data_IF_092037546212
#
_entry.id   IF_092037546212
#
_cell.length_a   1.000
_cell.length_b   1.000
_cell.length_c   1.000
_cell.angle_alpha   90.00
_cell.angle_beta   90.00
_cell.angle_gamma   90.00
#
_symmetry.space_group_name_H-M   'P 1'
#
loop_
_entity.id
_entity.type
_entity.pdbx_description
1 polymer ?
#
# COMPACT_ATOMS: atom_id res chain seq x y z
N UNK A 1 62.14 8.72 -68.27
CA UNK A 1 60.31 8.72 -69.31
C UNK A 1 59.44 8.77 -67.83
N UNK A 2 59.19 9.75 -67.13
CA UNK A 2 58.70 10.55 -66.00
C UNK A 2 57.09 9.85 -65.58
N UNK A 3 57.06 9.67 -64.29
CA UNK A 3 55.77 9.04 -63.82
C UNK A 3 54.94 9.83 -63.78
N UNK A 4 53.39 9.56 -63.95
CA UNK A 4 52.57 9.55 -63.53
C UNK A 4 51.59 8.81 -62.38
N UNK A 5 51.47 8.87 -61.41
CA UNK A 5 51.12 8.45 -60.46
C UNK A 5 49.61 9.10 -60.57
N UNK A 6 48.58 9.15 -60.27
CA UNK A 6 47.59 10.39 -59.85
C UNK A 6 47.06 10.15 -58.70
N UNK A 7 47.82 10.53 -57.24
CA UNK A 7 47.07 10.84 -56.18
C UNK A 7 45.85 11.63 -56.08
N UNK A 8 45.08 10.89 -55.77
CA UNK A 8 43.58 11.68 -55.58
C UNK A 8 43.95 12.39 -54.02
N UNK A 9 44.36 13.52 -54.17
CA UNK A 9 44.32 14.61 -52.67
C UNK A 9 43.30 14.78 -52.57
N UNK A 10 42.05 14.75 -51.94
CA UNK A 10 41.03 15.15 -51.43
C UNK A 10 41.43 16.36 -50.60
N UNK A 11 41.47 17.67 -50.93
CA UNK A 11 41.84 18.80 -50.24
C UNK A 11 40.22 18.62 -49.14
N UNK A 12 40.44 18.75 -47.39
CA UNK A 12 39.43 19.30 -46.57
C UNK A 12 39.26 20.77 -46.69
N UNK A 13 38.43 21.06 -47.41
CA UNK A 13 38.23 22.38 -47.15
C UNK A 13 37.59 23.08 -45.69
N UNK A 14 38.07 24.45 -45.28
CA UNK A 14 38.17 24.74 -44.01
C UNK A 14 36.26 25.06 -44.33
N UNK A 15 35.35 25.20 -45.56
CA UNK A 15 34.24 25.09 -45.15
C UNK A 15 33.35 23.69 -44.83
N UNK A 16 33.93 22.76 -45.81
CA UNK A 16 33.34 21.58 -45.25
C UNK A 16 33.85 20.73 -43.85
N UNK A 17 34.75 21.31 -43.03
CA UNK A 17 35.15 21.38 -41.58
C UNK A 17 33.89 21.67 -40.93
N UNK A 18 33.25 23.67 -41.49
CA UNK A 18 32.34 24.45 -40.66
C UNK A 18 31.34 23.51 -40.63
N UNK A 19 31.10 23.16 -41.62
CA UNK A 19 29.57 22.47 -41.90
C UNK A 19 29.07 21.53 -41.21
N UNK A 20 30.71 20.49 -41.09
CA UNK A 20 30.47 19.15 -40.26
C UNK A 20 30.25 19.80 -38.94
N UNK A 21 31.23 20.53 -38.14
CA UNK A 21 30.85 21.23 -36.88
C UNK A 21 29.71 21.50 -36.65
N UNK A 22 28.58 22.21 -37.74
CA UNK A 22 27.32 22.89 -37.55
C UNK A 22 26.28 21.65 -37.32
N UNK A 23 26.39 20.49 -38.21
CA UNK A 23 25.23 19.74 -38.55
C UNK A 23 25.84 18.69 -36.97
N UNK A 24 26.92 18.64 -36.62
CA UNK A 24 26.84 17.51 -35.44
C UNK A 24 26.94 18.57 -34.21
N UNK A 25 26.85 19.80 -34.42
CA UNK A 25 26.38 20.39 -32.88
C UNK A 25 25.15 20.59 -32.63
N UNK A 26 23.97 20.75 -33.68
CA UNK A 26 22.77 20.60 -33.93
C UNK A 26 22.05 19.44 -33.51
N UNK A 27 22.63 18.53 -34.05
CA UNK A 27 22.79 17.33 -33.55
C UNK A 27 22.69 16.86 -32.22
N UNK A 28 23.63 17.06 -31.97
CA UNK A 28 23.94 16.49 -30.28
C UNK A 28 22.98 17.34 -29.29
N UNK A 29 22.50 19.10 -29.70
CA UNK A 29 21.33 19.04 -28.96
C UNK A 29 19.91 18.53 -29.30
N UNK A 30 19.53 17.82 -30.65
CA UNK A 30 18.47 17.54 -31.10
C UNK A 30 18.43 16.08 -29.86
N UNK A 31 19.52 15.35 -29.89
CA UNK A 31 20.16 14.18 -29.04
C UNK A 31 19.46 14.46 -27.89
N UNK A 32 20.10 15.16 -27.26
CA UNK A 32 19.81 15.40 -25.60
C UNK A 32 18.22 15.62 -24.99
N UNK A 33 17.22 16.77 -26.31
CA UNK A 33 16.44 16.73 -25.94
C UNK A 33 15.07 15.66 -25.75
N UNK A 34 15.27 14.79 -27.05
CA UNK A 34 14.95 13.12 -26.50
C UNK A 34 15.05 11.88 -25.60
N UNK A 35 16.41 12.05 -25.44
CA UNK A 35 16.32 11.41 -23.80
C UNK A 35 15.74 11.82 -22.91
N UNK A 36 15.96 13.11 -22.88
CA UNK A 36 15.53 13.82 -21.52
C UNK A 36 13.55 13.39 -21.30
N UNK A 37 12.72 13.42 -22.50
CA UNK A 37 11.67 13.10 -22.50
C UNK A 37 11.25 11.69 -22.23
N UNK A 38 11.98 10.62 -22.98
CA UNK A 38 12.31 8.94 -22.86
C UNK A 38 12.56 9.19 -21.24
N UNK A 39 13.20 9.36 -20.59
CA UNK A 39 13.67 8.81 -19.74
C UNK A 39 12.54 9.44 -18.26
N UNK A 40 11.88 10.69 -18.25
CA UNK A 40 10.79 11.22 -17.95
C UNK A 40 9.73 10.29 -17.82
N UNK A 41 9.42 9.80 -19.24
CA UNK A 41 8.16 8.80 -19.55
C UNK A 41 8.60 7.48 -18.76
N UNK A 42 9.67 7.03 -18.96
CA UNK A 42 9.62 6.10 -18.01
C UNK A 42 9.78 6.10 -16.76
N UNK A 43 10.40 6.93 -16.32
CA UNK A 43 10.63 7.00 -14.43
C UNK A 43 9.17 7.23 -13.94
N UNK A 44 7.95 8.07 -14.78
CA UNK A 44 6.87 8.11 -14.47
C UNK A 44 6.31 6.76 -13.91
N UNK A 45 6.06 5.87 -15.25
CA UNK A 45 5.59 4.74 -15.52
C UNK A 45 5.93 3.97 -14.36
N UNK A 46 7.64 3.69 -13.69
CA UNK A 46 8.38 2.73 -13.07
C UNK A 46 7.41 3.63 -11.61
N UNK A 47 7.62 4.92 -10.96
CA UNK A 47 7.05 5.23 -9.80
C UNK A 47 5.34 4.64 -9.73
N UNK A 48 4.51 4.61 -10.60
CA UNK A 48 3.29 4.26 -10.79
C UNK A 48 3.30 3.11 -10.81
N UNK A 49 3.99 2.02 -10.76
CA UNK A 49 4.04 0.41 -10.97
C UNK A 49 4.49 0.73 -9.65
N UNK A 50 5.52 1.09 -8.66
CA UNK A 50 6.06 1.06 -7.59
C UNK A 50 5.08 1.53 -6.74
N UNK A 51 4.75 2.45 -6.38
CA UNK A 51 3.15 2.99 -5.48
C UNK A 51 2.18 2.32 -5.93
N UNK A 52 1.73 1.43 -6.94
CA UNK A 52 0.60 0.27 -7.21
C UNK A 52 0.87 -0.82 -5.92
N UNK A 53 2.24 -1.20 -6.30
CA UNK A 53 2.38 -2.65 -5.22
C UNK A 53 2.00 -1.85 -4.04
N UNK A 54 2.71 -0.54 -3.82
CA UNK A 54 2.71 -0.13 -2.26
C UNK A 54 1.43 0.13 -1.65
N UNK A 55 0.49 0.25 -2.48
CA UNK A 55 -0.90 0.54 -2.36
C UNK A 55 -1.59 -0.34 -2.07
N UNK A 56 -1.01 -2.06 -3.00
CA UNK A 56 -2.19 -3.08 -2.47
C UNK A 56 -0.93 -3.48 -1.16
N UNK A 57 -0.19 -3.81 -0.73
CA UNK A 57 0.35 -3.97 0.38
C UNK A 57 -0.16 -2.90 1.63
N UNK A 58 -0.61 -1.74 1.33
CA UNK A 58 -0.97 -0.97 2.73
C UNK A 58 -2.63 -1.68 2.79
N UNK A 59 -3.24 -2.29 1.52
CA UNK A 59 -4.76 -2.36 1.85
C UNK A 59 -4.34 -3.93 2.70
N UNK A 60 -3.34 -4.74 2.32
CA UNK A 60 -3.52 -5.81 3.12
C UNK A 60 -3.01 -5.82 4.52
N UNK A 61 -1.80 -4.80 4.49
CA UNK A 61 -1.99 -4.25 5.65
C UNK A 61 -3.51 -4.05 6.80
N UNK A 62 -4.09 -3.12 6.15
CA UNK A 62 -5.04 -2.89 6.48
C UNK A 62 -6.44 -4.07 6.86
N UNK A 63 -6.28 -4.97 5.51
CA UNK A 63 -6.99 -6.05 5.73
C UNK A 63 -7.04 -7.00 6.83
N UNK A 64 -5.23 -6.88 7.10
CA UNK A 64 -5.14 -7.73 8.44
C UNK A 64 -4.99 -7.23 10.09
N UNK A 65 -4.68 -6.01 10.17
CA UNK A 65 -4.69 -5.08 11.18
C UNK A 65 -5.55 -4.25 11.45
N UNK A 66 -6.48 -3.78 10.66
CA UNK A 66 -7.67 -2.92 10.81
C UNK A 66 -7.04 -1.21 10.92
N UNK A 67 -6.02 -1.24 10.77
CA UNK A 67 -5.73 0.32 10.53
C UNK A 67 -4.17 0.00 8.80
N UNK A 68 -4.23 1.19 8.64
CA UNK A 68 -2.91 1.44 7.53
C UNK A 68 -1.74 2.13 8.36
N UNK A 69 -1.05 1.55 8.31
CA UNK A 69 0.80 1.61 8.95
C UNK A 69 0.81 2.96 9.93
N UNK A 70 1.47 3.13 10.90
CA UNK A 70 1.49 4.19 11.43
C UNK A 70 2.19 5.37 10.67
N UNK A 71 1.80 6.44 10.41
CA UNK A 71 2.48 7.52 9.91
C UNK A 71 3.08 8.77 11.00
N UNK A 72 4.65 8.19 10.96
CA UNK A 72 5.67 8.95 11.63
C UNK A 72 6.79 10.42 10.36
N UNK A 73 5.83 10.57 9.78
CA UNK A 73 6.28 11.57 8.93
C UNK A 73 7.40 11.22 8.30
N UNK A 74 7.87 9.58 8.15
CA UNK A 74 8.64 8.83 7.79
C UNK A 74 9.01 7.53 7.49
N UNK A 75 8.75 7.62 5.56
CA UNK A 75 8.38 6.30 5.17
C UNK A 75 8.97 5.31 5.61
N UNK A 76 10.49 5.27 5.35
CA UNK A 76 11.38 4.94 5.80
C UNK A 76 11.00 3.73 6.78
N UNK A 77 10.70 4.47 8.24
CA UNK A 77 10.22 3.91 9.36
C UNK A 77 8.97 2.72 9.13
N UNK A 78 8.03 4.00 8.75
CA UNK A 78 6.22 3.55 8.42
C UNK A 78 6.16 2.68 7.69
N UNK A 79 6.93 2.53 6.38
CA UNK A 79 7.19 0.92 5.63
C UNK A 79 7.69 0.05 5.67
N UNK A 80 8.47 0.19 7.27
CA UNK A 80 9.13 -1.29 7.16
C UNK A 80 7.81 -2.35 8.44
N UNK A 81 6.99 -1.74 8.61
CA UNK A 81 5.87 -2.49 9.24
C UNK A 81 5.33 -2.83 8.31
N UNK A 82 5.28 -3.02 6.69
CA UNK A 82 4.91 -3.52 5.61
C UNK A 82 5.55 -5.20 5.05
N UNK A 83 6.86 -4.87 5.59
CA UNK A 83 7.97 -6.01 5.57
C UNK A 83 8.12 -6.22 6.64
N UNK A 84 8.38 -6.10 8.16
CA UNK A 84 8.45 -6.38 9.20
C UNK A 84 7.47 -6.51 10.30
N UNK A 85 7.51 -7.73 11.20
CA UNK A 85 6.46 -7.52 11.95
C UNK A 85 6.55 -6.43 12.87
N UNK A 86 5.26 -5.53 12.98
CA UNK A 86 5.85 -4.23 13.76
C UNK A 86 5.86 -4.35 15.47
N UNK A 87 5.96 -3.50 16.30
CA UNK A 87 6.20 -3.72 17.36
C UNK A 87 4.86 -2.92 17.65
N UNK A 88 4.22 -3.46 18.74
CA UNK A 88 3.06 -3.01 19.56
C UNK A 88 2.13 -1.43 19.12
N UNK A 89 3.42 -0.45 19.39
CA UNK A 89 3.46 0.56 19.80
C UNK A 89 3.23 1.10 18.93
N UNK A 90 3.37 0.59 17.76
CA UNK A 90 3.13 0.59 15.93
C UNK A 90 1.80 1.13 15.68
N UNK A 91 1.15 0.29 16.56
CA UNK A 91 -0.69 -0.08 16.03
C UNK A 91 -1.41 1.05 17.36
N UNK A 92 -2.07 2.01 16.75
CA UNK A 92 -3.60 2.84 17.34
C UNK A 92 -4.35 2.37 18.25
N UNK A 93 -4.35 2.85 18.76
CA UNK A 93 -5.82 2.17 20.16
C UNK A 93 -4.93 2.21 21.83
N UNK A 94 -6.01 1.12 22.10
CA UNK A 94 -5.32 0.64 23.33
C UNK A 94 -4.23 -0.41 23.21
N UNK A 95 -3.98 -0.93 24.61
CA UNK A 95 -3.00 -1.72 24.87
C UNK A 95 -3.60 -3.29 24.59
N UNK A 96 -4.73 -3.43 24.46
CA UNK A 96 -5.52 -4.50 24.02
C UNK A 96 -5.91 -4.76 22.45
N UNK A 97 -6.34 -3.72 22.35
CA UNK A 97 -6.07 -3.73 21.16
C UNK A 97 -4.89 -3.49 19.74
N UNK A 98 -3.74 -3.35 20.51
CA UNK A 98 -2.58 -3.07 19.73
C UNK A 98 -2.07 -4.15 19.79
N UNK A 99 -2.43 -5.55 20.81
CA UNK A 99 -2.04 -6.29 20.87
C UNK A 99 -2.63 -7.69 19.91
N UNK A 100 -3.99 -7.09 19.97
CA UNK A 100 -5.00 -8.18 18.84
C UNK A 100 -4.41 -7.48 17.50
N UNK A 101 -4.23 -6.48 17.04
CA UNK A 101 -3.83 -6.16 15.68
C UNK A 101 -2.39 -6.52 15.28
N UNK A 102 -1.47 -6.90 16.17
CA UNK A 102 0.04 -6.90 16.05
C UNK A 102 -0.17 -8.92 16.03
N UNK A 103 -1.15 -9.35 16.17
CA UNK A 103 -1.60 -11.18 16.24
C UNK A 103 -2.25 -11.21 15.26
N UNK A 104 -3.01 -10.33 14.82
CA UNK A 104 -3.72 -10.29 12.97
C UNK A 104 -2.33 -10.34 11.64
N UNK A 105 -1.34 -9.86 12.47
CA UNK A 105 -0.04 -9.10 11.45
C UNK A 105 0.06 -10.90 10.69
N UNK A 106 -0.05 -10.70 9.07
CA UNK A 106 0.44 -11.76 8.44
C UNK A 106 1.04 -11.49 7.33
N UNK A 107 2.09 -10.46 7.56
CA UNK A 107 3.02 -10.27 6.24
C UNK A 107 3.69 -10.95 6.15
N UNK A 108 5.40 -10.93 5.14
CA UNK A 108 5.38 -9.30 4.48
C UNK A 108 4.07 -9.31 3.73
N UNK A 109 3.79 -7.74 3.90
CA UNK A 109 2.87 -7.55 2.45
C UNK A 109 3.68 -6.93 1.50
N UNK A 110 5.11 -6.05 1.59
CA UNK A 110 6.11 -5.85 0.42
C UNK A 110 7.35 -6.56 0.71
N UNK A 111 7.94 -7.11 -0.39
CA UNK A 111 8.92 -7.80 -0.39
C UNK A 111 10.19 -6.99 -1.17
N UNK A 112 11.32 -6.14 -0.60
CA UNK A 112 12.09 -6.00 -1.16
C UNK A 112 13.35 -7.14 -2.39
N UNK A 113 13.07 -6.82 -3.73
CA UNK A 113 13.49 -7.60 -4.42
C UNK A 113 15.10 -8.13 -4.35
N UNK A 114 15.65 -6.81 -4.34
CA UNK A 114 17.53 -6.77 -4.40
C UNK A 114 17.33 -5.98 -2.99
N UNK A 115 16.71 -5.67 -1.80
CA UNK A 115 17.65 -5.06 -0.23
C UNK A 115 17.96 -3.75 -0.32
N UNK A 116 17.43 -3.04 -1.80
CA UNK A 116 17.84 -1.91 -1.89
C UNK A 116 16.71 -0.99 -1.14
N UNK A 117 15.92 -1.13 -0.27
CA UNK A 117 14.35 0.18 0.04
C UNK A 117 14.20 0.50 -1.32
N UNK A 118 13.89 -0.30 -2.54
CA UNK A 118 13.11 0.49 -3.78
C UNK A 118 11.65 1.23 -3.40
N UNK A 119 11.21 0.69 -2.15
CA UNK A 119 9.85 0.88 -2.20
C UNK A 119 9.37 2.22 -1.21
N UNK A 120 10.94 3.01 -1.18
CA UNK A 120 10.72 4.20 0.24
C UNK A 120 11.03 5.45 -0.95
N UNK A 121 11.36 5.31 -2.00
CA UNK A 121 11.52 6.20 -3.25
C UNK A 121 11.23 6.06 -4.43
N UNK A 122 11.04 7.17 -5.04
CA UNK A 122 10.54 7.02 -6.24
C UNK A 122 11.86 6.99 -7.05
N UNK A 123 11.82 7.01 -8.56
CA UNK A 123 12.45 6.53 -9.43
C UNK A 123 13.68 8.00 -9.63
N UNK A 124 13.18 9.39 -9.47
CA UNK A 124 13.81 10.56 -9.10
C UNK A 124 15.26 10.74 -7.85
N UNK A 125 14.87 8.87 -7.20
CA UNK A 125 15.61 9.17 -5.69
C UNK A 125 14.81 9.81 -4.59
N UNK A 126 13.85 10.52 -4.52
CA UNK A 126 13.02 11.09 -3.70
C UNK A 126 12.22 10.33 -2.87
N UNK A 127 12.11 10.74 -1.95
CA UNK A 127 11.26 9.87 -0.74
C UNK A 127 9.84 9.79 -0.83
N UNK A 128 9.23 9.37 -1.07
CA UNK A 128 7.72 9.09 -1.41
C UNK A 128 7.07 10.20 -0.08
N UNK A 129 6.41 10.33 0.30
CA UNK A 129 5.51 11.56 1.01
C UNK A 129 4.16 10.62 1.22
N UNK A 130 3.92 9.67 2.63
CA UNK A 130 3.08 9.44 3.09
C UNK A 130 2.19 10.40 4.23
N UNK A 131 0.46 10.24 4.06
CA UNK A 131 0.36 10.97 4.82
C UNK A 131 -1.38 9.49 5.22
N UNK A 132 -1.21 9.85 6.80
CA UNK A 132 -2.33 8.82 7.08
C UNK A 132 -2.97 9.47 8.47
N UNK A 133 -4.08 9.43 8.59
CA UNK A 133 -5.01 9.88 9.95
C UNK A 133 -5.31 8.42 10.84
N UNK A 134 -4.87 8.68 12.20
CA UNK A 134 -5.22 7.20 12.77
C UNK A 134 -6.82 7.42 12.73
N UNK A 135 -7.15 5.92 12.41
CA UNK A 135 -8.50 5.47 12.22
C UNK A 135 -9.60 5.80 10.91
N UNK A 136 -8.62 6.80 10.35
CA UNK A 136 -9.28 6.98 8.85
C UNK A 136 -9.36 5.27 7.78
N UNK A 137 -10.44 5.16 7.12
CA UNK A 137 -10.13 4.02 6.24
C UNK A 137 -9.77 4.39 4.93
N UNK A 138 -8.90 5.67 4.51
CA UNK A 138 -7.68 5.91 3.68
C UNK A 138 -6.53 6.72 4.08
N UNK A 139 -5.79 6.63 3.43
CA UNK A 139 -4.54 7.35 3.41
C UNK A 139 -3.89 7.52 2.35
N UNK A 140 -3.05 8.47 1.87
CA UNK A 140 -2.22 9.61 0.53
C UNK A 140 -1.09 8.98 0.74
N UNK A 141 -0.65 8.57 -0.66
CA UNK A 141 0.67 8.32 -0.91
C UNK A 141 1.11 9.36 -2.11
N UNK A 142 2.07 9.76 -2.17
CA UNK A 142 2.74 10.73 -2.93
C UNK A 142 4.17 10.90 -3.14
N UNK A 143 4.66 10.98 -4.80
CA UNK A 143 5.87 11.03 -5.23
C UNK A 143 6.19 12.54 -5.45
N UNK A 144 7.29 13.42 -5.45
CA UNK A 144 7.66 14.64 -5.91
C UNK A 144 7.56 14.55 -7.20
N UNK A 145 7.51 13.94 -7.93
CA UNK A 145 7.53 14.00 -9.14
C UNK A 145 9.36 14.14 -9.81
N UNK A 146 9.50 14.45 -11.37
CA UNK A 146 10.71 14.92 -11.78
C UNK A 146 11.96 16.14 -11.22
N UNK A 147 10.50 16.96 -10.52
CA UNK A 147 10.92 18.51 -10.32
C UNK A 147 11.94 18.46 -8.79
N UNK A 148 11.58 17.00 -8.12
CA UNK A 148 11.61 16.48 -6.58
C UNK A 148 11.06 17.34 -5.57
N UNK A 149 10.00 18.40 -6.17
CA UNK A 149 9.64 19.35 -5.31
C UNK A 149 7.99 19.43 -5.11
N UNK A 150 7.61 18.75 -3.42
CA UNK A 150 6.12 18.52 -3.25
C UNK A 150 5.33 19.40 -3.27
N UNK A 151 4.01 19.49 -3.85
CA UNK A 151 2.87 20.00 -3.87
C UNK A 151 2.75 21.28 -5.11
N UNK A 152 3.31 20.85 -6.16
CA UNK A 152 3.00 20.78 -7.77
C UNK A 152 1.89 19.87 -8.53
N UNK A 153 2.28 20.68 -9.74
CA UNK A 153 1.75 20.01 -10.70
C UNK A 153 2.30 18.54 -11.18
N UNK A 154 3.60 18.20 -11.08
CA UNK A 154 3.93 17.00 -11.46
C UNK A 154 4.21 15.83 -10.31
N UNK A 155 3.76 15.96 -9.11
CA UNK A 155 3.21 15.27 -7.81
C UNK A 155 2.65 14.10 -8.85
N UNK A 156 2.81 12.83 -7.93
CA UNK A 156 1.98 11.60 -8.46
C UNK A 156 1.23 10.98 -7.27
N UNK A 157 0.71 11.61 -7.32
CA UNK A 157 -0.86 11.10 -5.76
C UNK A 157 -1.64 9.92 -6.01
N UNK A 158 -1.30 8.74 -4.82
CA UNK A 158 -2.38 8.00 -4.84
C UNK A 158 -3.15 8.04 -3.91
N UNK A 159 -4.70 7.77 -3.48
CA UNK A 159 -5.44 8.17 -2.66
C UNK A 159 -5.59 5.95 -2.41
N UNK A 160 -5.14 5.16 -1.30
CA UNK A 160 -5.32 3.84 -0.84
C UNK A 160 -6.80 4.28 0.09
N UNK A 161 -8.25 3.87 -0.41
CA UNK A 161 -9.01 3.02 0.17
C UNK A 161 -9.07 1.61 0.45
N UNK A 162 -9.72 1.65 1.99
CA UNK A 162 -9.91 0.16 2.15
C UNK A 162 -11.43 0.37 2.84
N UNK A 163 -12.05 1.32 2.07
CA UNK A 163 -13.79 1.41 2.85
C UNK A 163 -14.28 -0.10 2.74
N UNK A 164 -14.02 -0.39 1.05
CA UNK A 164 -14.86 -1.77 0.72
C UNK A 164 -14.52 -2.95 1.64
N UNK A 165 -13.01 -3.34 2.07
CA UNK A 165 -13.01 -4.25 3.96
C UNK A 165 -13.67 -3.66 4.77
N UNK A 166 -13.37 -1.86 4.98
CA UNK A 166 -14.26 -2.07 6.21
C UNK A 166 -15.88 -2.48 6.09
N UNK A 167 -16.80 -1.85 5.36
CA UNK A 167 -17.84 -2.37 4.94
C UNK A 167 -17.99 -3.73 4.88
N UNK A 168 -16.78 -4.68 4.28
CA UNK A 168 -17.49 -5.93 4.41
C UNK A 168 -17.28 -6.96 5.65
N UNK A 169 -16.25 -6.32 6.75
CA UNK A 169 -16.02 -6.55 7.92
C UNK A 169 -17.32 -6.30 8.10
N UNK A 170 -18.21 -4.76 8.81
CA UNK A 170 -19.28 -4.63 9.66
C UNK A 170 -20.43 -5.81 9.29
N UNK A 171 -20.48 -6.01 7.67
CA UNK A 171 -21.65 -6.93 6.83
C UNK A 171 -21.43 -8.45 8.02
N UNK A 172 -19.79 -9.01 7.80
CA UNK A 172 -20.12 -10.11 8.04
C UNK A 172 -20.46 -10.03 10.11
N UNK A 173 -20.04 -9.55 10.23
CA UNK A 173 -20.23 -9.03 11.71
C UNK A 173 -21.52 -8.94 12.19
N UNK A 174 -22.86 -7.69 11.16
CA UNK A 174 -24.24 -8.19 11.36
C UNK A 174 -24.38 -9.46 11.29
N UNK A 175 -24.34 -9.85 10.14
CA UNK A 175 -24.69 -11.58 9.76
C UNK A 175 -25.12 -12.16 10.91
N UNK A 176 -23.45 -12.61 11.40
CA UNK A 176 -23.59 -13.19 12.67
C UNK A 176 -24.11 -13.02 13.69
N UNK A 177 -24.09 -11.84 13.99
CA UNK A 177 -24.90 -11.34 15.13
C UNK A 177 -26.60 -11.57 15.01
N UNK A 178 -26.69 -11.58 13.49
CA UNK A 178 -28.05 -11.78 13.08
C UNK A 178 -28.18 -13.78 13.54
N UNK A 179 -27.26 -14.09 12.89
CA UNK A 179 -27.88 -15.43 13.23
C UNK A 179 -27.57 -15.46 14.53
N UNK A 180 -27.11 -15.46 15.32
CA UNK A 180 -26.74 -15.29 17.07
C UNK A 180 -28.17 -15.21 17.52
N UNK A 181 -28.75 -13.99 17.44
CA UNK A 181 -30.00 -13.41 17.84
C UNK A 181 -30.83 -14.37 17.34
N UNK A 182 -30.87 -15.36 16.43
CA UNK A 182 -32.06 -16.42 15.61
C UNK A 182 -32.23 -17.63 16.92
N UNK A 183 -30.48 -17.35 16.61
CA UNK A 183 -30.51 -18.84 17.69
C UNK A 183 -30.87 -19.05 19.47
N UNK A 184 -30.69 -17.42 19.66
CA UNK A 184 -31.30 -17.36 20.90
C UNK A 184 -32.70 -17.89 21.31
N UNK A 185 -33.39 -16.73 19.61
CA UNK A 185 -34.88 -16.79 20.21
C UNK A 185 -35.50 -18.14 19.57
N UNK A 186 -34.80 -19.11 18.92
CA UNK A 186 -34.96 -20.21 18.81
C UNK A 186 -34.95 -21.38 20.66
N UNK A 187 -33.71 -20.83 21.27
CA UNK A 187 -33.60 -21.40 22.50
C UNK A 187 -34.63 -21.51 23.56
N UNK A 188 -34.39 -19.88 23.58
CA UNK A 188 -35.31 -19.45 24.41
C UNK A 188 -36.83 -19.39 24.34
N UNK A 189 -37.29 -19.88 23.12
CA UNK A 189 -38.87 -20.61 22.63
C UNK A 189 -39.21 -22.23 23.35
N UNK A 190 -37.88 -22.52 23.33
CA UNK A 190 -37.86 -24.23 23.35
C UNK A 190 -37.89 -24.33 24.76
N UNK A 191 -37.17 -23.51 25.77
CA UNK A 191 -36.95 -23.65 27.12
C UNK A 191 -38.87 -23.04 27.33
N UNK A 192 -39.52 -21.94 26.92
CA UNK A 192 -40.39 -21.48 27.15
C UNK A 192 -41.47 -22.35 27.11
N UNK A 193 -41.57 -23.37 26.37
CA UNK A 193 -42.37 -24.64 25.55
C UNK A 193 -42.53 -25.39 26.45
N UNK A 194 -40.92 -26.02 26.82
CA UNK A 194 -40.54 -26.44 28.01
C UNK A 194 -41.11 -26.70 29.42
N UNK A 195 -41.88 -25.48 29.84
CA UNK A 195 -42.09 -24.78 31.09
C UNK A 195 -40.95 -24.27 31.63
N UNK A 196 -40.15 -24.28 31.07
CA UNK A 196 -38.86 -23.99 31.88
C UNK A 196 -38.36 -22.11 31.90
N UNK A 197 -37.44 -21.75 32.66
CA UNK A 197 -36.96 -20.48 32.76
C UNK A 197 -36.19 -20.21 31.63
N UNK A 198 -36.38 -19.11 30.54
CA UNK A 198 -35.06 -18.55 29.98
C UNK A 198 -34.41 -17.03 30.44
N UNK A 199 -32.89 -16.95 30.16
CA UNK A 199 -32.21 -17.37 30.69
C UNK A 199 -31.62 -18.96 31.70
N UNK A 200 -31.54 -20.01 31.38
CA UNK A 200 -31.41 -21.09 32.66
C UNK A 200 -29.82 -20.37 33.71
N UNK A 201 -30.33 -20.69 35.14
CA UNK A 201 -29.07 -20.48 35.86
C UNK A 201 -28.00 -20.52 35.23
N UNK A 202 -26.95 -19.76 35.20
CA UNK A 202 -25.21 -19.91 34.45
C UNK A 202 -25.33 -20.30 33.27
N UNK A 203 -26.16 -19.60 32.38
CA UNK A 203 -25.73 -19.55 30.87
C UNK A 203 -25.30 -18.12 30.61
N UNK A 204 -24.19 -18.55 29.83
CA UNK A 204 -23.21 -17.85 29.24
C UNK A 204 -23.73 -17.56 27.64
N UNK A 205 -22.99 -16.86 27.08
CA UNK A 205 -23.04 -16.72 25.59
C UNK A 205 -22.60 -17.38 25.17
N UNK A 206 -21.44 -18.16 25.87
CA UNK A 206 -20.34 -19.36 25.38
C UNK A 206 -21.40 -20.37 24.86
N UNK A 207 -22.27 -20.87 26.25
CA UNK A 207 -22.94 -21.86 25.88
C UNK A 207 -24.04 -21.82 24.87
N UNK A 208 -24.33 -20.83 24.25
CA UNK A 208 -25.40 -20.27 23.08
C UNK A 208 -24.08 -20.97 21.42
N UNK A 209 -23.51 -21.04 21.73
CA UNK A 209 -22.50 -21.30 20.51
C UNK A 209 -22.16 -23.04 20.70
N UNK A 210 -21.66 -23.55 22.15
CA UNK A 210 -21.71 -25.02 22.59
C UNK A 210 -22.65 -25.63 22.03
N UNK A 211 -24.27 -25.07 22.34
CA UNK A 211 -25.48 -26.13 22.00
C UNK A 211 -25.61 -26.19 20.25
N UNK A 212 -25.26 -25.67 19.24
CA UNK A 212 -25.23 -25.05 18.19
C UNK A 212 -24.01 -25.70 17.33
N UNK A 213 -22.97 -25.40 17.48
CA UNK A 213 -21.42 -26.24 16.86
C UNK A 213 -20.61 -24.92 16.05
N UNK A 214 -21.26 -23.44 16.34
CA UNK A 214 -20.67 -22.69 15.43
C UNK A 214 -19.06 -22.01 16.32
N UNK A 215 -18.21 -22.27 15.34
CA UNK A 215 -16.98 -21.42 15.47
C UNK A 215 -16.66 -20.44 16.08
N UNK A 216 -16.49 -20.01 17.54
CA UNK A 216 -16.68 -18.82 17.80
C UNK A 216 -14.90 -18.02 17.90
N UNK A 217 -14.22 -18.70 16.81
CA UNK A 217 -12.67 -17.77 16.56
C UNK A 217 -12.70 -16.29 16.17
N UNK A 218 -14.52 -16.31 15.34
CA UNK A 218 -14.46 -14.80 14.38
C UNK A 218 -15.56 -14.13 15.40
N UNK A 219 -15.82 -14.25 16.74
CA UNK A 219 -16.84 -13.29 17.43
C UNK A 219 -15.97 -12.62 18.69
N UNK A 220 -15.12 -13.46 19.30
CA UNK A 220 -14.54 -13.37 20.37
C UNK A 220 -13.44 -11.73 20.14
N UNK A 221 -12.92 -12.22 19.01
CA UNK A 221 -11.90 -11.22 18.45
C UNK A 221 -12.46 -9.91 18.19
N UNK A 222 -13.63 -9.75 17.73
CA UNK A 222 -14.06 -8.76 17.41
C UNK A 222 -15.16 -8.21 18.29
N UNK A 223 -15.88 -8.54 18.73
CA UNK A 223 -16.32 -8.08 20.27
C UNK A 223 -15.68 -7.33 21.25
N UNK A 224 -14.03 -7.23 21.36
CA UNK A 224 -13.33 -7.09 22.32
C UNK A 224 -13.22 -5.57 21.29
N UNK A 225 -13.28 -5.25 20.31
CA UNK A 225 -13.36 -3.69 19.63
C UNK A 225 -14.35 -2.96 20.17
N UNK A 226 -15.59 -2.84 20.76
CA UNK A 226 -16.79 -2.31 21.46
C UNK A 226 -17.00 -1.87 22.80
N UNK A 227 -15.93 -2.86 23.49
CA UNK A 227 -15.82 -2.09 24.99
C UNK A 227 -14.58 -1.42 25.87
N UNK A 228 -14.15 -0.08 24.43
CA UNK A 228 -13.15 0.61 25.08
C UNK A 228 -14.02 2.20 24.61
#
# INVERSE_FOLDING_TARGET
MSLCENSFRSGFTFVSAVIIVAVLSLSIWAGLILTDIILKSSMIEDTREEMETISEGLREFYRDCDQFVKDTNNVTVDFADLEIRPSTTRFEGSASLQSYRRSQWNGPYIQDKYDDNGYTRDAWNTAYRYNYTAGSTSCTLRSCGPDRTCGNSDDITITVSAEEIYQEKIRKVKEELAYINAKKEELESRYINAGRTWPPAGFGIEDLFDTYGCDTTGLVAWWKMDEA
#
